data_IF_764493695465
#
_entry.id   IF_764493695465
#
_cell.length_a   1.000
_cell.length_b   1.000
_cell.length_c   1.000
_cell.angle_alpha   90.00
_cell.angle_beta   90.00
_cell.angle_gamma   90.00
#
_symmetry.space_group_name_H-M   'P 1'
#
loop_
_entity.id
_entity.type
_entity.pdbx_description
1 polymer ?
#
# COMPACT_ATOMS: atom_id res chain seq x y z
N UNK A 1 14.25 13.75 15.10
CA UNK A 1 15.40 13.17 13.85
C UNK A 1 13.82 12.77 13.26
N UNK A 2 13.47 12.79 11.96
CA UNK A 2 12.11 12.76 11.07
C UNK A 2 12.20 11.39 11.42
N UNK A 3 10.72 10.75 11.95
CA UNK A 3 10.34 9.19 12.24
C UNK A 3 10.01 9.32 10.44
N UNK A 4 10.84 7.72 9.83
CA UNK A 4 10.34 7.29 8.54
C UNK A 4 10.70 8.36 7.66
N UNK A 5 11.35 9.67 7.51
CA UNK A 5 11.30 11.02 6.68
C UNK A 5 10.49 11.54 6.53
N UNK A 6 9.02 11.42 7.52
CA UNK A 6 8.68 12.73 7.71
C UNK A 6 8.70 13.52 8.55
N UNK A 7 8.97 14.69 8.12
CA UNK A 7 9.08 16.02 8.98
C UNK A 7 7.72 16.25 10.06
N UNK A 8 8.24 17.01 11.02
CA UNK A 8 6.71 17.52 12.20
C UNK A 8 6.27 18.54 11.39
N UNK A 9 7.03 19.71 10.28
CA UNK A 9 6.10 20.53 9.83
C UNK A 9 4.42 19.62 8.77
N UNK A 10 5.50 18.24 8.04
CA UNK A 10 4.24 17.64 7.05
C UNK A 10 3.42 17.03 8.15
N UNK A 11 3.74 16.04 9.24
CA UNK A 11 2.54 15.50 9.99
C UNK A 11 1.65 16.45 10.21
N UNK A 12 1.63 17.62 10.44
CA UNK A 12 0.75 18.93 11.19
C UNK A 12 0.10 19.09 9.93
N UNK A 13 0.87 19.42 8.29
CA UNK A 13 0.19 19.63 7.59
C UNK A 13 -0.75 18.64 7.18
N UNK A 14 -0.24 17.35 7.46
CA UNK A 14 -1.62 16.23 6.83
C UNK A 14 -2.26 15.92 8.48
N UNK A 15 -2.41 16.02 9.50
CA UNK A 15 -2.84 16.32 10.73
C UNK A 15 -4.47 17.47 9.93
N UNK A 16 -3.76 19.02 9.59
CA UNK A 16 -4.63 19.46 9.62
C UNK A 16 -5.34 19.61 8.13
N UNK A 17 -4.75 18.61 7.06
CA UNK A 17 -6.14 18.53 6.13
C UNK A 17 -6.85 17.33 6.73
N UNK A 18 -6.35 16.58 6.76
CA UNK A 18 -7.61 15.56 8.08
C UNK A 18 -8.55 16.22 8.40
N UNK A 19 -8.34 16.97 9.33
CA UNK A 19 -9.22 17.75 10.11
C UNK A 19 -10.44 18.81 9.54
N UNK A 20 -9.70 19.06 8.11
CA UNK A 20 -10.20 19.85 6.72
C UNK A 20 -11.47 18.60 6.30
N UNK A 21 -10.93 17.62 6.07
CA UNK A 21 -11.97 16.65 5.74
C UNK A 21 -12.82 15.96 6.45
N UNK A 22 -12.74 15.83 7.48
CA UNK A 22 -13.82 15.33 8.51
C UNK A 22 -14.62 16.71 8.66
N UNK A 23 -14.23 18.35 8.67
CA UNK A 23 -15.10 19.28 8.49
C UNK A 23 -16.04 19.14 7.20
N UNK A 24 -15.34 19.27 6.20
CA UNK A 24 -15.81 19.60 4.95
C UNK A 24 -17.03 18.34 4.17
N UNK A 25 -16.80 17.13 4.44
CA UNK A 25 -17.32 15.77 4.14
C UNK A 25 -18.23 15.22 5.64
N UNK A 26 -18.64 15.89 6.58
CA UNK A 26 -18.92 15.32 8.20
C UNK A 26 -18.53 14.02 8.24
N UNK A 27 -17.18 13.55 8.12
CA UNK A 27 -16.79 12.44 7.98
C UNK A 27 -16.07 12.27 9.68
N UNK A 28 -15.38 11.09 10.10
CA UNK A 28 -14.44 10.77 11.34
C UNK A 28 -12.95 10.20 10.70
N UNK A 29 -11.78 10.51 10.30
CA UNK A 29 -11.04 9.69 9.96
C UNK A 29 -10.83 8.69 11.22
N UNK A 30 -10.76 7.60 10.76
CA UNK A 30 -10.20 6.52 11.81
C UNK A 30 -8.82 5.99 11.74
N UNK A 31 -8.46 6.43 10.71
CA UNK A 31 -6.76 5.76 9.80
C UNK A 31 -6.08 6.57 9.09
N UNK A 32 -5.24 7.15 9.07
CA UNK A 32 -4.43 7.97 8.00
C UNK A 32 -2.86 6.98 8.06
N UNK A 33 -2.63 6.95 6.78
CA UNK A 33 -0.76 6.27 6.66
C UNK A 33 -0.28 6.85 5.41
N UNK A 34 0.78 6.83 5.13
CA UNK A 34 1.78 6.88 4.09
C UNK A 34 1.72 5.67 3.20
N UNK A 35 1.20 5.56 2.28
CA UNK A 35 1.11 4.84 1.11
C UNK A 35 1.97 4.29 0.02
N UNK A 36 3.25 5.56 0.11
CA UNK A 36 4.12 5.61 -0.82
C UNK A 36 5.46 5.14 -0.87
N UNK A 37 6.07 5.56 -1.59
CA UNK A 37 7.80 5.49 -1.68
C UNK A 37 8.34 5.82 -0.09
N UNK A 38 7.45 6.66 0.54
CA UNK A 38 7.96 6.91 1.97
C UNK A 38 7.38 5.84 3.00
N UNK A 39 6.85 4.98 2.69
CA UNK A 39 5.88 3.98 3.81
C UNK A 39 6.82 2.64 3.26
N UNK A 40 7.37 2.95 2.10
CA UNK A 40 7.85 1.94 1.37
C UNK A 40 9.87 1.50 2.10
N UNK A 41 10.07 2.83 2.07
CA UNK A 41 11.59 3.10 2.93
C UNK A 41 12.12 3.03 1.77
N UNK A 42 12.01 3.95 0.71
CA UNK A 42 12.95 4.24 -0.29
C UNK A 42 12.19 5.56 -0.86
N UNK A 43 12.00 6.61 -0.12
CA UNK A 43 11.94 8.37 -0.03
C UNK A 43 12.94 8.98 -0.62
N UNK A 44 13.05 9.93 -2.06
CA UNK A 44 13.83 11.07 -1.99
C UNK A 44 13.22 12.18 -1.35
N UNK A 45 14.53 13.14 -1.27
CA UNK A 45 14.19 14.30 -0.77
C UNK A 45 12.85 14.93 -1.32
N UNK A 46 12.43 14.80 -2.66
CA UNK A 46 11.37 15.23 -3.33
C UNK A 46 10.40 14.42 -3.81
N UNK A 47 10.15 13.09 -3.09
CA UNK A 47 8.92 12.20 -3.25
C UNK A 47 7.55 13.03 -2.29
N UNK A 48 6.86 13.02 -2.95
CA UNK A 48 5.62 13.53 -2.91
C UNK A 48 5.11 12.44 -1.15
N UNK A 49 3.51 13.13 -0.84
CA UNK A 49 3.66 12.41 0.40
C UNK A 49 2.03 11.55 0.00
N UNK A 50 2.30 10.43 -0.45
CA UNK A 50 0.84 9.45 -0.68
C UNK A 50 0.02 9.15 0.71
N UNK A 51 -1.05 10.26 1.11
CA UNK A 51 -1.81 9.90 2.32
C UNK A 51 -2.89 9.28 2.03
N UNK A 52 -2.87 7.80 2.34
CA UNK A 52 -4.24 7.25 2.53
C UNK A 52 -5.09 6.79 3.54
N UNK A 53 -6.17 7.59 4.12
CA UNK A 53 -7.25 7.00 5.42
C UNK A 53 -8.49 6.27 5.08
N UNK A 54 -8.48 5.74 6.15
CA UNK A 54 -10.00 5.40 6.28
C UNK A 54 -10.92 6.35 7.07
N UNK A 55 -12.57 6.54 6.78
CA UNK A 55 -13.21 7.67 7.62
C UNK A 55 -14.64 6.58 7.86
N UNK A 56 -14.82 6.71 8.30
CA UNK A 56 -16.61 6.66 8.57
C UNK A 56 -17.60 7.84 8.57
N UNK A 57 -18.72 7.53 8.09
CA UNK A 57 -19.96 7.98 8.46
C UNK A 57 -20.75 8.30 9.49
N UNK A 58 -21.90 9.54 9.76
CA UNK A 58 -22.59 9.49 10.55
C UNK A 58 -23.87 8.22 10.31
N UNK A 59 -24.54 7.93 11.18
CA UNK A 59 -25.57 6.46 10.57
C UNK A 59 -26.81 6.85 9.81
N UNK A 60 -27.03 7.85 9.31
CA UNK A 60 -28.45 8.16 8.50
C UNK A 60 -27.86 8.74 7.79
N UNK A 61 -26.15 8.18 7.10
CA UNK A 61 -25.77 7.87 5.77
C UNK A 61 -25.75 6.26 5.25
N UNK A 62 -25.61 6.08 6.03
CA UNK A 62 -25.84 4.04 5.98
C UNK A 62 -27.70 3.56 5.68
N UNK A 63 -28.39 4.62 6.28
CA UNK A 63 -29.30 4.00 6.42
C UNK A 63 -30.01 4.84 5.01
N UNK A 64 -29.63 5.15 3.88
CA UNK A 64 -30.08 5.72 2.63
C UNK A 64 -30.14 4.40 1.68
N UNK A 65 -31.50 4.58 0.78
CA UNK A 65 -31.99 3.68 -0.22
C UNK A 65 -30.67 3.33 -1.38
N UNK A 66 -30.59 4.20 -1.83
CA UNK A 66 -28.87 4.59 -2.66
C UNK A 66 -27.77 4.69 -2.18
N UNK A 67 -26.75 4.15 -2.32
CA UNK A 67 -25.54 3.96 -1.89
C UNK A 67 -24.80 4.91 -2.77
N UNK A 68 -24.32 5.87 -1.61
CA UNK A 68 -23.70 6.97 -1.57
C UNK A 68 -22.35 6.82 -2.16
N UNK A 69 -21.48 7.67 -2.72
CA UNK A 69 -20.22 7.70 -2.71
C UNK A 69 -19.38 7.15 -1.97
N UNK A 70 -18.18 6.26 -1.95
CA UNK A 70 -17.68 5.49 -1.07
C UNK A 70 -16.08 6.15 -0.92
N UNK A 71 -15.75 7.06 -1.54
CA UNK A 71 -14.23 7.51 -1.89
C UNK A 71 -13.96 8.72 -1.64
N UNK A 72 -13.39 9.33 -0.78
CA UNK A 72 -12.87 10.66 -0.71
C UNK A 72 -11.36 11.22 -2.00
N UNK A 73 -11.26 11.69 -2.48
CA UNK A 73 -10.27 12.14 -3.66
C UNK A 73 -10.13 13.45 -3.27
N UNK A 74 -8.91 14.24 -3.24
CA UNK A 74 -8.59 15.51 -3.44
C UNK A 74 -7.62 15.82 -4.45
N UNK A 75 -7.73 17.23 -5.14
CA UNK A 75 -7.18 17.84 -6.14
C UNK A 75 -5.59 17.19 -5.69
N UNK A 76 -5.19 16.82 -6.44
CA UNK A 76 -3.60 16.68 -6.74
C UNK A 76 -2.98 17.63 -5.94
N UNK A 77 -2.67 17.95 -5.17
CA UNK A 77 -1.44 19.53 -4.88
C UNK A 77 0.21 18.67 -5.57
N UNK A 78 0.75 19.61 -5.81
CA UNK A 78 1.73 19.26 -6.13
C UNK A 78 3.32 18.07 -5.68
N UNK A 79 2.33 18.28 -3.82
CA UNK A 79 3.71 18.31 -3.06
C UNK A 79 2.54 16.96 -2.12
N UNK A 80 0.82 16.74 -1.99
CA UNK A 80 0.09 15.68 -1.01
C UNK A 80 -1.00 15.10 -2.30
N UNK A 81 -1.05 13.67 -1.81
CA UNK A 81 -1.74 12.68 -2.98
C UNK A 81 -2.67 12.42 -1.79
N UNK A 82 -3.96 12.87 -1.65
CA UNK A 82 -5.04 12.41 -0.54
C UNK A 82 -6.03 11.69 -1.00
N UNK A 83 -6.01 10.81 -0.41
CA UNK A 83 -7.31 9.79 -1.03
C UNK A 83 -7.54 8.21 0.22
N UNK A 84 -9.11 8.33 -0.12
CA UNK A 84 -9.40 7.73 1.46
C UNK A 84 -10.62 6.44 1.05
N UNK A 85 -10.84 5.63 2.09
CA UNK A 85 -11.77 4.68 1.54
C UNK A 85 -13.09 5.06 2.60
N UNK A 86 -14.26 4.86 2.22
CA UNK A 86 -15.12 4.83 3.24
C UNK A 86 -14.84 3.23 4.05
N UNK A 87 -15.64 3.52 5.74
CA UNK A 87 -15.77 2.11 6.06
C UNK A 87 -16.11 1.01 5.93
N UNK A 88 -17.43 0.86 5.33
CA UNK A 88 -18.01 -0.20 4.83
C UNK A 88 -17.23 -0.92 3.61
N UNK A 89 -16.65 0.55 2.23
CA UNK A 89 -15.87 0.17 1.67
C UNK A 89 -14.77 -0.74 2.51
N UNK A 90 -14.09 -0.37 3.33
CA UNK A 90 -12.40 -1.18 3.76
C UNK A 90 -12.91 -2.38 4.19
N UNK A 91 -14.08 -2.23 4.75
CA UNK A 91 -14.59 -3.77 5.84
C UNK A 91 -14.67 -4.72 3.88
N UNK A 92 -15.30 -4.14 3.61
CA UNK A 92 -15.55 -5.14 1.99
C UNK A 92 -14.09 -5.72 1.20
N UNK A 93 -13.35 -4.59 1.14
CA UNK A 93 -11.82 -4.63 0.81
C UNK A 93 -11.27 -5.76 1.26
N UNK A 94 -11.57 -5.87 3.23
CA UNK A 94 -10.69 -7.01 3.84
C UNK A 94 -11.12 -7.94 3.94
N UNK A 95 -12.67 -8.49 3.22
CA UNK A 95 -13.59 -9.81 3.27
C UNK A 95 -12.97 -9.87 1.61
N UNK A 96 -12.40 -8.91 0.49
CA UNK A 96 -12.35 -9.70 -0.32
C UNK A 96 -10.88 -9.33 -0.57
N UNK A 97 -9.81 -10.33 0.59
CA UNK A 97 -8.56 -9.65 0.93
C UNK A 97 -8.10 -8.92 -0.12
N UNK A 98 -8.33 -7.99 -0.14
CA UNK A 98 -7.54 -6.89 -0.77
C UNK A 98 -6.08 -6.43 -0.27
N UNK A 99 -4.79 -6.65 -1.45
CA UNK A 99 -3.93 -6.36 -0.76
C UNK A 99 -3.39 -4.79 -0.63
N UNK A 100 -4.16 -4.37 -1.03
CA UNK A 100 -3.79 -2.82 -0.83
C UNK A 100 -4.55 -1.86 0.51
N UNK A 101 -5.61 -2.31 0.55
CA UNK A 101 -5.87 -2.11 2.43
C UNK A 101 -4.54 -3.07 3.30
N UNK A 102 -4.42 -3.92 3.06
CA UNK A 102 -3.37 -4.91 3.89
C UNK A 102 -2.30 -4.23 4.23
N UNK A 103 -1.93 -3.55 3.08
CA UNK A 103 -0.47 -2.94 2.57
C UNK A 103 -0.79 -1.37 3.84
N UNK A 104 -2.32 -0.99 3.39
CA UNK A 104 -2.06 0.52 4.37
C UNK A 104 -2.06 0.13 5.87
N UNK A 105 -2.49 -0.89 6.34
CA UNK A 105 -2.29 -1.62 7.51
C UNK A 105 -1.17 -1.72 7.87
N UNK A 106 -0.38 -2.20 7.25
CA UNK A 106 1.03 -2.63 7.57
C UNK A 106 2.11 -1.50 7.38
N UNK A 107 1.64 -0.35 7.16
CA UNK A 107 2.40 1.22 7.06
C UNK A 107 3.11 1.59 8.57
N UNK A 108 4.63 1.53 7.95
CA UNK A 108 5.32 2.23 9.02
C UNK A 108 5.20 3.38 9.37
N UNK A 109 4.49 4.42 8.90
CA UNK A 109 3.93 5.43 8.69
C UNK A 109 2.87 6.13 9.02
N UNK A 110 2.29 6.00 10.31
CA UNK A 110 0.85 6.56 11.03
C UNK A 110 0.51 8.35 11.28
N UNK A 111 0.04 8.42 10.55
CA UNK A 111 -0.43 9.85 11.01
C UNK A 111 -1.45 9.91 12.00
N UNK A 112 -2.49 8.99 11.82
CA UNK A 112 -3.35 9.02 12.71
C UNK A 112 -3.91 7.92 12.82
N UNK A 113 -4.35 7.68 13.99
CA UNK A 113 -5.60 6.13 14.10
C UNK A 113 -6.37 6.02 15.45
N UNK A 114 -7.85 5.79 15.10
CA UNK A 114 -8.33 5.19 16.50
C UNK A 114 -7.73 4.15 16.91
N UNK A 115 -7.23 3.73 17.66
CA UNK A 115 -6.46 2.61 18.66
C UNK A 115 -7.73 1.59 18.65
N UNK A 116 -8.51 1.57 19.07
CA UNK A 116 -9.37 0.64 19.74
C UNK A 116 -10.16 -0.15 17.91
N UNK A 117 -10.37 0.79 17.32
CA UNK A 117 -10.88 0.66 15.85
C UNK A 117 -9.86 -0.27 14.60
N UNK A 118 -8.74 0.37 15.00
CA UNK A 118 -8.25 0.14 13.70
C UNK A 118 -6.94 -1.47 14.64
N UNK A 119 -6.89 -1.67 15.99
CA UNK A 119 -6.41 -2.51 16.39
C UNK A 119 -7.61 -3.71 16.27
N UNK A 120 -8.35 -3.17 16.33
CA UNK A 120 -9.66 -4.57 15.87
C UNK A 120 -9.48 -5.09 14.58
N UNK A 121 -9.63 -4.13 13.71
CA UNK A 121 -9.38 -4.09 11.78
C UNK A 121 -8.61 -5.72 11.89
N UNK A 122 -6.89 -4.76 12.11
CA UNK A 122 -6.17 -5.62 12.70
C UNK A 122 -5.71 -6.96 12.47
N UNK A 123 -6.60 -7.17 13.61
CA UNK A 123 -6.53 -8.65 14.19
C UNK A 123 -7.33 -9.51 13.11
N UNK A 124 -8.43 -9.12 12.70
CA UNK A 124 -8.96 -9.92 11.77
C UNK A 124 -8.32 -10.34 10.73
N UNK A 125 -6.61 -9.47 9.58
CA UNK A 125 -6.08 -9.37 8.54
C UNK A 125 -5.70 -10.98 8.63
N UNK A 126 -5.07 -11.72 9.34
CA UNK A 126 -4.76 -12.79 8.92
C UNK A 126 -5.94 -14.47 8.43
N UNK A 127 -7.05 -13.89 9.34
CA UNK A 127 -8.50 -14.57 9.17
C UNK A 127 -8.75 -14.32 7.92
N UNK A 128 -8.37 -12.96 7.08
CA UNK A 128 -9.03 -13.01 5.40
C UNK A 128 -8.20 -12.70 4.47
N UNK A 129 -6.74 -12.45 4.77
CA UNK A 129 -5.68 -12.44 4.24
C UNK A 129 -5.75 -14.17 3.03
N UNK A 130 -5.74 -14.02 1.63
CA UNK A 130 -5.77 -15.35 0.85
C UNK A 130 -4.71 -14.81 0.27
N UNK A 131 -3.52 -15.81 0.35
CA UNK A 131 -2.35 -15.91 -0.48
C UNK A 131 -2.67 -15.92 -2.09
N UNK A 132 -3.79 -16.50 -2.95
CA UNK A 132 -3.87 -16.64 -3.87
C UNK A 132 -4.18 -14.87 -4.42
N UNK A 133 -5.04 -14.77 -3.94
CA UNK A 133 -5.05 -13.02 -4.51
C UNK A 133 -4.53 -12.31 -4.68
N UNK A 134 -3.55 -12.46 -3.43
CA UNK A 134 -2.24 -11.52 -3.08
C UNK A 134 -1.89 -11.47 -4.48
N UNK A 135 -0.77 -12.61 -4.38
CA UNK A 135 -0.44 -13.11 -5.31
C UNK A 135 -0.43 -12.65 -6.81
N UNK A 136 -1.50 -12.89 -7.33
CA UNK A 136 -2.20 -12.18 -8.27
C UNK A 136 -2.27 -10.83 -8.72
N UNK A 137 -3.00 -10.13 -7.54
CA UNK A 137 -2.43 -8.43 -7.53
C UNK A 137 -1.36 -8.01 -7.32
N UNK A 138 -0.22 -8.30 -6.69
CA UNK A 138 1.51 -8.63 -6.87
C UNK A 138 1.80 -8.48 -8.64
N UNK A 139 1.68 -9.59 -9.12
CA UNK A 139 1.63 -10.26 -10.36
C UNK A 139 1.30 -8.63 -11.12
N UNK A 140 -0.36 -8.65 -11.24
CA UNK A 140 -0.52 -8.07 -12.76
C UNK A 140 -0.18 -6.72 -12.51
N UNK A 141 -0.01 -5.96 -11.39
CA UNK A 141 0.81 -4.84 -10.68
C UNK A 141 2.70 -4.84 -11.44
N UNK A 142 3.41 -5.79 -11.07
CA UNK A 142 4.63 -5.51 -12.03
C UNK A 142 4.25 -5.73 -13.43
N UNK A 143 3.84 -6.74 -13.79
CA UNK A 143 3.43 -6.98 -15.35
C UNK A 143 2.85 -5.19 -15.94
N UNK A 144 1.86 -5.52 -15.70
CA UNK A 144 1.36 -3.60 -16.25
C UNK A 144 2.78 -2.27 -15.43
N UNK A 145 2.89 -2.46 -14.67
CA UNK A 145 4.05 -1.66 -14.25
C UNK A 145 5.42 -1.62 -14.84
N UNK A 146 5.84 -2.79 -15.54
CA UNK A 146 6.71 -3.25 -16.44
C UNK A 146 6.27 -2.75 -18.35
N UNK A 147 5.25 -3.20 -17.83
CA UNK A 147 5.37 -2.86 -19.77
C UNK A 147 4.87 -1.08 -19.85
N UNK A 148 4.69 -0.33 -18.65
CA UNK A 148 4.15 1.27 -18.63
C UNK A 148 5.24 1.97 -18.57
N UNK A 149 6.83 1.34 -17.87
CA UNK A 149 7.83 2.18 -17.43
C UNK A 149 9.05 2.09 -17.85
N UNK A 150 8.65 0.31 -18.39
CA UNK A 150 10.47 0.32 -18.41
C UNK A 150 10.77 -0.92 -20.21
N UNK A 151 10.05 -0.11 -20.50
CA UNK A 151 10.76 -0.50 -22.22
C UNK A 151 11.75 0.05 -23.25
N UNK A 152 11.70 1.44 -22.53
CA UNK A 152 13.05 2.24 -23.52
C UNK A 152 14.35 1.62 -23.11
N UNK A 153 14.85 2.30 -23.22
CA UNK A 153 17.11 2.35 -23.42
C UNK A 153 17.19 3.01 -22.19
N UNK A 154 16.23 3.88 -21.99
CA UNK A 154 16.65 4.93 -20.91
C UNK A 154 15.13 5.04 -20.42
N UNK A 155 15.02 4.72 -19.00
CA UNK A 155 14.38 4.65 -17.97
C UNK A 155 13.88 5.60 -16.80
N UNK A 156 13.04 5.81 -16.39
CA UNK A 156 13.07 6.35 -14.82
C UNK A 156 13.61 5.24 -13.93
N UNK A 157 14.27 5.43 -13.13
CA UNK A 157 15.23 4.88 -12.47
C UNK A 157 14.32 4.28 -10.82
N UNK A 158 13.47 5.31 -10.47
CA UNK A 158 12.38 5.05 -9.70
C UNK A 158 11.66 3.45 -9.86
N UNK A 159 10.92 3.38 -11.05
CA UNK A 159 10.19 2.65 -11.91
C UNK A 159 10.74 1.49 -11.70
N UNK A 160 11.68 0.84 -11.34
CA UNK A 160 12.27 -0.43 -10.99
C UNK A 160 11.81 -0.66 -9.80
N UNK A 161 11.50 0.14 -8.61
CA UNK A 161 10.57 -0.51 -7.32
C UNK A 161 10.01 -0.88 -7.23
N UNK A 162 8.95 -0.10 -8.33
CA UNK A 162 6.80 -0.10 -8.88
C UNK A 162 7.14 -1.73 -9.45
N UNK A 163 7.95 -2.39 -9.79
CA UNK A 163 8.11 -3.76 -10.59
C UNK A 163 8.58 -4.94 -9.51
N UNK A 164 10.07 -4.29 -8.95
CA UNK A 164 10.13 -4.91 -7.87
C UNK A 164 9.98 -5.63 -6.67
N UNK A 165 9.28 -4.76 -6.41
CA UNK A 165 8.45 -4.85 -4.91
C UNK A 165 7.49 -5.90 -5.19
N UNK A 166 6.29 -5.50 -6.47
CA UNK A 166 5.21 -6.78 -6.33
C UNK A 166 6.03 -8.12 -6.59
N UNK A 167 7.26 -7.61 -7.40
CA UNK A 167 7.94 -9.20 -8.08
C UNK A 167 8.30 -9.88 -6.76
N UNK A 168 9.25 -8.96 -5.57
CA UNK A 168 9.48 -9.76 -3.88
C UNK A 168 8.10 -10.25 -3.19
N UNK A 169 7.14 -9.34 -3.24
CA UNK A 169 6.20 -9.81 -2.77
C UNK A 169 5.57 -11.18 -3.04
N UNK A 170 5.19 -11.06 -4.50
CA UNK A 170 4.97 -12.64 -5.65
C UNK A 170 5.98 -13.77 -4.56
N UNK A 171 7.36 -14.00 -4.34
CA UNK A 171 7.99 -14.61 -4.17
C UNK A 171 7.71 -15.03 -2.53
N UNK A 172 7.52 -13.62 -1.92
CA UNK A 172 7.29 -14.12 -0.76
C UNK A 172 5.96 -15.05 0.01
N UNK A 173 4.77 -14.37 -1.11
CA UNK A 173 3.55 -15.48 -0.53
C UNK A 173 3.44 -16.47 -1.16
N UNK A 174 4.76 -16.97 -2.53
CA UNK A 174 4.72 -18.22 -2.92
C UNK A 174 5.58 -19.20 -1.89
N UNK A 175 6.55 -18.28 -0.98
CA UNK A 175 7.58 -19.03 0.05
C UNK A 175 6.46 -19.31 0.93
N UNK A 176 5.19 -19.30 1.32
CA UNK A 176 4.15 -19.34 2.49
C UNK A 176 4.44 -18.31 3.69
N UNK A 177 5.30 -17.29 3.22
CA UNK A 177 5.59 -16.06 4.19
C UNK A 177 4.27 -15.49 5.00
N UNK A 178 3.28 -15.61 4.34
CA UNK A 178 1.88 -14.59 4.65
C UNK A 178 1.57 -13.08 3.87
N UNK A 179 1.51 -12.47 4.70
CA UNK A 179 1.52 -11.47 4.62
C UNK A 179 2.43 -10.37 3.92
N UNK A 180 2.77 -10.28 2.65
CA UNK A 180 4.26 -9.17 2.33
C UNK A 180 4.35 -8.01 3.28
N UNK A 181 5.21 -7.52 3.68
CA UNK A 181 5.70 -6.58 4.66
C UNK A 181 5.61 -4.97 3.32
N UNK A 182 4.89 -3.94 4.02
CA UNK A 182 4.85 -2.90 3.37
C UNK A 182 6.36 -2.52 2.75
N UNK A 183 7.54 -2.11 3.90
CA UNK A 183 8.68 -1.90 3.79
C UNK A 183 9.82 -3.09 2.90
N UNK A 184 10.26 -2.35 1.84
CA UNK A 184 11.19 -2.70 0.70
C UNK A 184 12.34 -3.62 1.09
N UNK A 185 12.89 -2.87 2.60
CA UNK A 185 13.70 -3.57 3.11
C UNK A 185 13.97 -4.72 3.71
N UNK A 186 12.26 -5.19 4.22
CA UNK A 186 12.58 -6.54 4.84
C UNK A 186 11.82 -7.45 3.11
N UNK A 187 11.68 -6.75 2.51
CA UNK A 187 11.16 -8.01 1.29
C UNK A 187 12.24 -8.31 1.12
N UNK A 188 13.70 -7.37 0.83
CA UNK A 188 14.64 -7.73 0.39
C UNK A 188 15.28 -8.78 1.23
N UNK A 189 15.61 -8.56 2.25
CA UNK A 189 16.11 -9.26 3.32
C UNK A 189 14.97 -10.67 3.73
N UNK A 190 14.12 -11.25 3.24
CA UNK A 190 13.71 -12.31 2.94
C UNK A 190 13.83 -12.50 1.74
N UNK A 191 14.22 -12.36 0.57
CA UNK A 191 14.36 -12.34 -0.67
C UNK A 191 16.07 -13.28 -0.79
N UNK A 192 16.04 -14.57 -1.71
CA UNK A 192 17.10 -15.53 -2.00
C UNK A 192 17.58 -14.15 -3.33
N UNK A 193 18.16 -14.21 -3.26
CA UNK A 193 18.60 -13.06 -4.25
C UNK A 193 20.03 -13.20 -4.99
N UNK A 194 20.59 -13.37 -6.13
CA UNK A 194 22.21 -13.52 -6.00
C UNK A 194 22.68 -12.55 -5.76
N UNK A 195 23.83 -12.44 -5.51
CA UNK A 195 24.98 -11.42 -4.89
C UNK A 195 24.86 -10.05 -5.73
N UNK A 196 25.52 -10.04 -7.07
CA UNK A 196 25.37 -9.11 -8.27
C UNK A 196 23.77 -8.62 -8.42
N UNK A 197 23.27 -9.29 -8.37
CA UNK A 197 21.51 -8.67 -8.53
C UNK A 197 21.49 -7.76 -7.15
N UNK A 198 21.46 -8.36 -5.76
CA UNK A 198 21.72 -7.72 -4.86
C UNK A 198 22.17 -6.67 -4.56
N UNK A 199 23.32 -6.56 -4.96
CA UNK A 199 24.05 -5.03 -4.98
C UNK A 199 23.92 -4.39 -5.90
N UNK A 200 23.91 -4.45 -7.13
CA UNK A 200 22.81 -3.73 -7.98
C UNK A 200 21.66 -3.30 -7.21
N UNK A 201 20.29 -3.64 -6.65
CA UNK A 201 18.96 -3.03 -6.40
C UNK A 201 19.87 -2.39 -4.91
N UNK A 202 21.18 -2.72 -4.31
CA UNK A 202 21.29 -2.07 -3.22
C UNK A 202 21.87 -0.28 -3.86
N UNK A 203 22.95 -0.70 -4.68
CA UNK A 203 23.42 0.55 -5.27
C UNK A 203 22.05 1.27 -6.27
N UNK A 204 20.90 0.60 -6.59
CA UNK A 204 19.77 1.82 -6.93
C UNK A 204 19.41 2.52 -6.14
N UNK A 205 18.97 1.85 -5.22
CA UNK A 205 18.33 2.41 -3.75
C UNK A 205 19.36 3.18 -3.38
N UNK A 206 20.18 3.03 -2.97
CA UNK A 206 20.97 4.40 -2.60
C UNK A 206 21.40 5.35 -3.92
N UNK A 207 21.32 5.14 -5.22
CA UNK A 207 20.92 6.22 -6.18
C UNK A 207 19.77 7.24 -5.52
N UNK A 208 18.61 6.82 -5.44
CA UNK A 208 17.43 6.45 -5.42
C UNK A 208 17.34 7.66 -4.32
N UNK A 209 17.68 7.74 -3.42
CA UNK A 209 17.71 7.96 -1.69
C UNK A 209 18.50 9.45 -2.04
N UNK A 210 19.62 9.31 -2.80
CA UNK A 210 20.13 11.10 -3.33
C UNK A 210 20.06 11.58 -4.20
N UNK A 211 19.27 10.91 -5.27
CA UNK A 211 18.99 11.85 -6.44
C UNK A 211 17.48 11.92 -6.53
N UNK A 212 16.88 13.28 -7.30
CA UNK A 212 15.51 13.01 -7.51
C UNK A 212 14.80 12.28 -8.05
N UNK A 213 13.67 12.44 -7.85
CA UNK A 213 12.08 11.32 -8.32
C UNK A 213 12.05 11.76 -9.84
N UNK A 214 12.92 12.40 -11.09
CA UNK A 214 13.40 12.54 -11.99
C UNK A 214 14.40 11.87 -12.40
N UNK A 215 14.97 10.90 -12.23
CA UNK A 215 16.31 10.45 -12.54
C UNK A 215 16.03 9.84 -13.36
N UNK A 216 16.52 9.81 -14.58
CA UNK A 216 16.80 8.73 -15.93
C UNK A 216 18.01 8.14 -15.87
N UNK A 217 18.03 6.63 -16.33
CA UNK A 217 19.45 6.28 -16.45
C UNK A 217 19.22 5.07 -17.44
N UNK A 218 20.22 4.55 -17.94
CA UNK A 218 19.99 3.65 -19.06
C UNK A 218 19.70 2.31 -18.62
N UNK A 219 18.95 1.25 -19.25
CA UNK A 219 18.25 0.07 -18.72
C UNK A 219 19.39 -0.46 -18.13
N UNK A 220 19.30 -1.73 -16.88
CA UNK A 220 19.96 -1.73 -16.07
C UNK A 220 19.92 -3.68 -16.74
N UNK A 221 20.78 -4.21 -16.98
CA UNK A 221 20.71 -5.41 -17.52
C UNK A 221 20.27 -6.96 -16.73
N UNK A 222 20.93 -6.60 -15.25
CA UNK A 222 20.86 -7.53 -14.24
C UNK A 222 19.20 -7.78 -13.92
N UNK A 223 19.17 -6.29 -13.93
CA UNK A 223 17.60 -5.97 -12.87
C UNK A 223 16.67 -6.74 -14.23
N UNK A 224 16.78 -6.11 -15.35
CA UNK A 224 15.72 -7.04 -16.44
C UNK A 224 16.15 -8.10 -16.50
N UNK A 225 17.10 -8.69 -16.67
CA UNK A 225 17.20 -10.40 -16.64
C UNK A 225 16.07 -11.21 -15.37
N UNK A 226 16.53 -10.50 -14.44
CA UNK A 226 15.58 -10.61 -13.07
C UNK A 226 13.90 -10.46 -13.80
N UNK A 227 13.54 -9.21 -13.66
CA UNK A 227 12.35 -9.04 -14.05
C UNK A 227 11.33 -9.87 -15.36
N UNK A 228 12.34 -10.27 -16.21
CA UNK A 228 11.79 -11.12 -16.70
C UNK A 228 11.38 -12.88 -16.94
N UNK A 229 13.35 -13.04 -15.95
CA UNK A 229 12.53 -13.87 -15.22
C UNK A 229 11.11 -14.58 -14.61
N UNK A 230 11.24 -13.40 -13.68
CA UNK A 230 9.77 -13.60 -12.40
C UNK A 230 8.58 -13.43 -13.58
N UNK A 231 8.78 -12.19 -14.22
CA UNK A 231 7.57 -12.08 -15.29
C UNK A 231 7.01 -13.85 -15.92
N UNK A 232 7.81 -14.19 -16.39
CA UNK A 232 7.53 -15.37 -16.99
C UNK A 232 7.68 -16.68 -15.98
N UNK A 233 8.57 -16.76 -14.91
CA UNK A 233 8.05 -18.03 -13.99
C UNK A 233 6.59 -17.68 -13.62
N UNK A 234 6.02 -16.36 -13.41
CA UNK A 234 5.04 -16.14 -12.95
C UNK A 234 3.91 -16.40 -13.44
N UNK A 235 3.72 -16.39 -15.02
CA UNK A 235 2.22 -17.08 -15.38
C UNK A 235 1.77 -18.12 -14.92
N UNK A 236 2.77 -18.88 -14.07
CA UNK A 236 2.10 -20.31 -13.70
C UNK A 236 2.12 -20.41 -12.46
N UNK A 237 1.27 -19.68 -11.31
CA UNK A 237 1.19 -19.77 -10.24
C UNK A 237 1.23 -21.28 -9.30
N UNK A 238 2.03 -21.64 -8.55
CA UNK A 238 2.45 -22.96 -7.49
C UNK A 238 0.64 -22.58 -7.27
N UNK A 239 0.17 -23.99 -6.44
CA UNK A 239 -0.90 -24.33 -5.92
C UNK A 239 -1.24 -23.20 -4.78
N UNK A 240 -1.59 -21.89 -4.72
CA UNK A 240 -1.48 -21.30 -2.92
C UNK A 240 -3.25 -21.16 -2.46
N UNK A 241 -3.59 -21.29 -1.55
CA UNK A 241 -4.98 -21.15 -0.84
C UNK A 241 -5.79 -20.17 -1.05
N UNK A 242 -6.97 -19.78 -1.27
CA UNK A 242 -7.79 -18.91 -1.47
C UNK A 242 -8.47 -18.64 -0.31
N UNK A 243 -7.48 -19.07 0.74
CA UNK A 243 -8.17 -18.97 2.21
C UNK A 243 -8.67 -17.50 2.76
N UNK A 244 -10.03 -17.80 3.32
CA UNK A 244 -10.88 -16.15 3.69
C UNK A 244 -12.11 -17.00 4.67
N UNK A 245 -10.85 -17.54 5.84
CA UNK A 245 -11.76 -18.07 6.75
C UNK A 245 -12.61 -17.18 8.06
N UNK A 246 -12.38 -15.59 7.83
CA UNK A 246 -12.98 -14.83 8.48
C UNK A 246 -14.40 -14.81 8.72
N UNK A 247 -15.20 -14.42 9.67
CA UNK A 247 -16.47 -14.10 10.16
C UNK A 247 -16.55 -12.85 9.63
N UNK A 248 -17.73 -12.89 8.60
CA UNK A 248 -18.77 -11.60 7.95
C UNK A 248 -19.23 -10.95 8.87
N UNK A 249 -19.71 -12.06 9.91
CA UNK A 249 -20.46 -11.10 11.67
C UNK A 249 -19.49 -10.48 12.31
N UNK A 250 -18.28 -10.49 12.46
CA UNK A 250 -17.31 -10.01 13.12
C UNK A 250 -17.06 -8.59 12.43
N UNK A 251 -16.87 -8.36 10.89
CA UNK A 251 -17.44 -6.84 10.58
C UNK A 251 -18.36 -6.23 10.37
N UNK A 252 -19.36 -7.09 9.95
CA UNK A 252 -20.73 -6.50 10.63
C UNK A 252 -20.64 -5.21 12.05
N UNK A 253 -20.24 -6.68 12.75
CA UNK A 253 -20.18 -5.68 14.11
C UNK A 253 -19.02 -4.97 14.63
N UNK A 254 -17.93 -4.78 13.89
CA UNK A 254 -16.89 -4.13 14.08
C UNK A 254 -17.33 -2.69 12.94
N UNK A 255 -18.17 -2.46 11.85
CA UNK A 255 -19.14 -2.01 11.07
C UNK A 255 -20.09 -0.57 12.21
N UNK A 256 -21.37 -1.71 12.56
CA UNK A 256 -22.15 -1.17 14.10
C UNK A 256 -21.54 -0.47 15.12
N UNK A 257 -20.53 -0.79 15.89
CA UNK A 257 -19.74 -0.40 17.23
C UNK A 257 -19.09 0.95 16.62
N UNK A 258 -18.29 0.89 15.70
CA UNK A 258 -17.77 2.16 15.26
C UNK A 258 -18.68 3.22 14.73
N UNK A 259 -19.63 2.84 13.69
CA UNK A 259 -20.74 3.74 13.28
C UNK A 259 -21.22 4.16 14.36
N UNK A 260 -21.90 3.46 15.49
CA UNK A 260 -22.72 4.20 16.59
C UNK A 260 -21.73 4.71 17.55
N UNK A 261 -20.43 4.71 18.19
CA UNK A 261 -19.31 5.54 18.42
C UNK A 261 -19.85 7.27 17.86
N UNK A 262 -20.11 6.65 16.98
CA UNK A 262 -20.10 8.43 15.85
C UNK A 262 -21.75 9.17 16.00
N UNK A 263 -22.42 7.70 16.35
CA UNK A 263 -23.80 8.41 16.26
C UNK A 263 -23.96 9.55 17.70
#
# INVERSE_FOLDING_TARGET
>A
MPLNGVSAAMRERVSQQLKEIERRYGVKVLYACESGSRGWGFASPDSDYDVRFLYVHPLEWYLRVEAPRDVIELPIDDELDVSGWEWRKALGLLKGANPTLIEWLDSPVVYQQDEETITALKAMVPTWFSPLRARWHYYSMAQKNFRGYLQGDEVRLKKYFYVLRPLLAVRWVEAGKGVPPMRFSELLAGSELDAALRAEIDELLERKQRAGEAEYGPRRPLLHAFIHAELARGEIPPVLPDSREGDVKKLDSLLYQTVMRRA
#
